data_IF_969292981028
#
_entry.id   IF_969292981028
#
_cell.length_a   1.000
_cell.length_b   1.000
_cell.length_c   1.000
_cell.angle_alpha   90.00
_cell.angle_beta   90.00
_cell.angle_gamma   90.00
#
_symmetry.space_group_name_H-M   'P 1'
#
loop_
_entity.id
_entity.type
_entity.pdbx_description
1 polymer ?
#
# COMPACT_ATOMS: atom_id res chain seq x y z
N UNK A 1 31.46 -25.93 -43.58
CA UNK A 1 31.06 -24.55 -42.10
C UNK A 1 29.82 -24.08 -43.00
N UNK A 2 29.48 -24.24 -43.98
CA UNK A 2 28.06 -23.90 -44.34
C UNK A 2 27.02 -25.09 -43.51
N UNK A 3 26.89 -25.64 -43.59
CA UNK A 3 26.17 -26.42 -42.72
C UNK A 3 25.64 -26.40 -41.59
N UNK A 4 27.06 -26.26 -40.52
CA UNK A 4 26.67 -25.41 -38.98
C UNK A 4 25.71 -24.74 -38.81
N UNK A 5 26.53 -23.45 -39.64
CA UNK A 5 25.66 -22.32 -39.19
C UNK A 5 24.13 -22.38 -39.72
N UNK A 6 23.64 -23.12 -40.79
CA UNK A 6 22.29 -23.19 -41.06
C UNK A 6 21.28 -24.25 -40.33
N UNK A 7 22.05 -24.83 -39.39
CA UNK A 7 21.42 -25.49 -37.99
C UNK A 7 21.74 -24.84 -36.85
N UNK A 8 22.56 -23.66 -37.17
CA UNK A 8 22.32 -22.98 -35.50
C UNK A 8 21.36 -21.46 -35.48
N UNK A 9 21.06 -21.10 -37.14
CA UNK A 9 19.74 -20.30 -37.80
C UNK A 9 18.59 -20.95 -37.54
N UNK A 10 18.16 -22.37 -37.88
CA UNK A 10 16.81 -22.62 -37.54
C UNK A 10 16.55 -22.93 -35.88
N UNK A 11 17.80 -23.60 -35.01
CA UNK A 11 17.83 -23.33 -33.55
C UNK A 11 17.30 -22.50 -33.07
N UNK A 12 17.62 -20.97 -33.53
CA UNK A 12 17.10 -19.99 -32.71
C UNK A 12 15.91 -19.22 -33.34
N UNK A 13 15.29 -19.88 -34.00
CA UNK A 13 13.85 -19.46 -34.83
C UNK A 13 12.63 -20.03 -33.98
N UNK A 14 13.15 -21.15 -32.96
CA UNK A 14 12.14 -22.09 -32.07
C UNK A 14 11.78 -21.71 -30.84
N UNK A 15 12.47 -20.56 -30.41
CA UNK A 15 12.64 -20.33 -28.77
C UNK A 15 11.38 -18.57 -28.92
N UNK A 16 10.61 -18.73 -29.87
CA UNK A 16 9.51 -17.87 -29.91
C UNK A 16 8.43 -18.44 -29.43
N UNK A 17 8.61 -19.67 -28.77
CA UNK A 17 7.06 -20.11 -28.02
C UNK A 17 6.42 -19.22 -26.80
N UNK A 18 6.16 -17.87 -27.37
CA UNK A 18 5.32 -16.49 -26.31
C UNK A 18 4.21 -17.47 -24.92
N UNK A 19 4.95 -17.04 -23.89
CA UNK A 19 4.18 -18.21 -22.83
C UNK A 19 2.69 -17.75 -23.07
N UNK A 20 1.21 -18.74 -23.01
CA UNK A 20 0.48 -18.84 -23.56
C UNK A 20 -0.33 -17.43 -22.23
N UNK A 21 -0.53 -16.24 -22.75
CA UNK A 21 -1.55 -15.56 -21.81
C UNK A 21 -2.43 -15.31 -22.16
N UNK A 22 -3.40 -16.43 -23.21
CA UNK A 22 -4.34 -15.85 -24.26
C UNK A 22 -5.63 -16.69 -23.60
N UNK A 23 -5.73 -17.24 -22.14
CA UNK A 23 -7.08 -17.33 -21.67
C UNK A 23 -7.45 -16.72 -20.60
N UNK A 24 -7.01 -15.29 -20.62
CA UNK A 24 -7.42 -14.58 -19.30
C UNK A 24 -8.69 -13.98 -20.33
N UNK A 25 -9.65 -13.98 -19.20
CA UNK A 25 -10.94 -13.40 -19.48
C UNK A 25 -12.18 -14.23 -20.24
N UNK A 26 -11.21 -15.56 -20.95
CA UNK A 26 -12.04 -16.07 -21.91
C UNK A 26 -13.13 -17.68 -21.25
N UNK A 27 -14.28 -17.62 -21.65
CA UNK A 27 -14.93 -18.61 -21.20
C UNK A 27 -14.60 -20.16 -21.84
N UNK A 28 -14.03 -20.99 -20.64
CA UNK A 28 -13.36 -22.39 -21.90
C UNK A 28 -14.05 -23.81 -20.95
N UNK A 29 -14.80 -24.52 -21.69
CA UNK A 29 -15.07 -25.63 -21.01
C UNK A 29 -13.84 -26.10 -19.71
N UNK A 30 -14.48 -26.94 -18.74
CA UNK A 30 -13.46 -28.12 -17.87
C UNK A 30 -14.61 -28.33 -17.36
N UNK A 31 -13.60 -29.16 -15.84
CA UNK A 31 -14.04 -29.85 -14.81
C UNK A 31 -13.97 -29.06 -13.81
N UNK A 32 -14.84 -29.04 -12.53
CA UNK A 32 -15.01 -29.12 -11.17
C UNK A 32 -14.89 -29.87 -10.78
N UNK A 33 -14.45 -30.13 -9.33
CA UNK A 33 -14.34 -31.12 -8.28
C UNK A 33 -15.33 -30.77 -7.26
N UNK A 34 -16.14 -31.55 -7.37
CA UNK A 34 -17.51 -31.22 -5.90
C UNK A 34 -17.90 -32.68 -5.81
N UNK A 35 -18.40 -33.18 -4.04
CA UNK A 35 -18.72 -34.41 -3.63
C UNK A 35 -17.86 -35.59 -4.16
N UNK A 36 -16.41 -35.61 -4.27
CA UNK A 36 -15.42 -36.04 -4.67
C UNK A 36 -15.47 -36.80 -6.48
N UNK A 37 -16.42 -35.86 -7.17
CA UNK A 37 -16.68 -36.73 -8.49
C UNK A 37 -16.57 -35.16 -9.55
N UNK A 38 -15.70 -35.48 -10.27
CA UNK A 38 -15.86 -34.03 -11.22
C UNK A 38 -16.56 -33.87 -12.07
N UNK A 39 -16.97 -32.96 -12.41
CA UNK A 39 -18.63 -32.13 -12.85
C UNK A 39 -18.02 -31.36 -14.28
N UNK A 40 -19.24 -31.15 -15.21
CA UNK A 40 -18.51 -30.45 -16.36
C UNK A 40 -18.75 -29.23 -15.57
N UNK A 41 -17.69 -28.34 -16.18
CA UNK A 41 -18.08 -26.82 -15.54
C UNK A 41 -18.09 -25.62 -16.68
N UNK A 42 -17.85 -24.27 -16.44
CA UNK A 42 -17.29 -23.41 -17.33
C UNK A 42 -15.98 -22.73 -16.58
N UNK A 43 -15.17 -22.90 -16.89
CA UNK A 43 -14.11 -22.11 -16.13
C UNK A 43 -13.82 -20.92 -16.61
N UNK A 44 -13.23 -19.34 -15.84
CA UNK A 44 -12.77 -18.45 -16.36
C UNK A 44 -11.93 -17.96 -15.44
N UNK A 45 -10.31 -17.80 -15.96
CA UNK A 45 -9.41 -16.76 -15.68
C UNK A 45 -9.67 -14.97 -15.45
N UNK A 46 -9.39 -14.98 -14.41
CA UNK A 46 -9.95 -13.63 -13.93
C UNK A 46 -8.64 -12.79 -12.97
N UNK A 47 -8.55 -11.70 -13.31
CA UNK A 47 -7.39 -10.87 -12.37
C UNK A 47 -7.58 -10.52 -10.77
N UNK A 48 -7.24 -10.53 -10.12
CA UNK A 48 -7.70 -10.44 -8.56
C UNK A 48 -7.07 -11.80 -7.74
N UNK A 49 -7.22 -11.34 -6.28
CA UNK A 49 -7.10 -12.53 -5.92
C UNK A 49 -8.48 -13.29 -5.24
N UNK A 50 -8.01 -14.40 -4.79
CA UNK A 50 -9.62 -15.26 -4.52
C UNK A 50 -10.70 -14.63 -3.66
N UNK A 51 -10.20 -13.32 -2.82
CA UNK A 51 -11.02 -12.92 -2.08
C UNK A 51 -11.78 -11.61 -2.75
N UNK A 52 -11.25 -11.23 -3.35
CA UNK A 52 -11.63 -9.57 -4.54
C UNK A 52 -12.57 -10.46 -5.49
N UNK A 53 -12.04 -11.61 -5.90
CA UNK A 53 -12.71 -12.26 -7.11
C UNK A 53 -14.06 -13.04 -6.56
N UNK A 54 -14.21 -13.49 -5.17
CA UNK A 54 -15.80 -13.87 -4.24
C UNK A 54 -16.29 -12.76 -4.15
N UNK A 55 -15.59 -12.16 -3.85
CA UNK A 55 -16.73 -10.52 -3.54
C UNK A 55 -17.10 -9.88 -4.38
N UNK A 56 -16.78 -9.58 -5.70
CA UNK A 56 -17.07 -9.10 -7.23
C UNK A 56 -17.92 -10.21 -7.19
N UNK A 57 -17.92 -11.32 -7.25
CA UNK A 57 -18.92 -12.66 -8.15
C UNK A 57 -19.80 -12.62 -7.37
N UNK A 58 -20.24 -12.63 -6.22
CA UNK A 58 -21.34 -12.37 -5.53
C UNK A 58 -22.22 -10.84 -5.84
N UNK A 59 -21.51 -9.72 -5.90
CA UNK A 59 -21.63 -8.91 -5.89
C UNK A 59 -22.44 -8.88 -7.54
N UNK A 60 -21.57 -9.46 -8.41
CA UNK A 60 -22.22 -9.45 -9.81
C UNK A 60 -23.30 -10.53 -9.74
N UNK A 61 -23.73 -11.57 -9.22
CA UNK A 61 -24.34 -12.36 -9.56
C UNK A 61 -25.59 -11.99 -8.40
N UNK A 62 -25.52 -11.14 -7.81
CA UNK A 62 -27.01 -10.29 -7.16
C UNK A 62 -27.45 -9.24 -7.94
N UNK A 63 -26.92 -8.57 -8.50
CA UNK A 63 -27.36 -7.34 -9.11
C UNK A 63 -27.30 -7.71 -10.47
N UNK A 64 -26.88 -8.28 -11.17
CA UNK A 64 -27.07 -9.21 -12.46
C UNK A 64 -28.11 -10.14 -12.56
N UNK A 65 -28.82 -10.96 -12.08
CA UNK A 65 -29.07 -11.79 -11.74
C UNK A 65 -30.18 -12.24 -10.46
N UNK A 66 -29.88 -11.45 -9.50
CA UNK A 66 -30.57 -11.57 -8.51
C UNK A 66 -30.48 -12.90 -7.31
N UNK A 67 -29.07 -13.60 -7.77
CA UNK A 67 -28.68 -14.78 -7.41
C UNK A 67 -27.91 -14.47 -6.27
N UNK A 68 -27.95 -15.00 -4.76
CA UNK A 68 -27.16 -14.80 -3.53
C UNK A 68 -26.53 -15.75 -3.83
N UNK A 69 -25.23 -16.09 -3.83
CA UNK A 69 -24.54 -17.41 -3.08
C UNK A 69 -23.67 -17.20 -1.83
N UNK A 70 -24.30 -18.56 -1.60
CA UNK A 70 -23.17 -18.97 -0.01
C UNK A 70 -22.17 -19.66 0.10
N UNK A 71 -21.19 -18.87 0.87
CA UNK A 71 -20.00 -19.51 0.90
C UNK A 71 -20.38 -20.43 1.89
N UNK A 72 -19.92 -21.90 1.19
CA UNK A 72 -19.65 -22.50 2.57
C UNK A 72 -17.56 -22.44 3.06
N UNK A 73 -18.13 -21.44 3.68
CA UNK A 73 -16.61 -21.04 4.07
C UNK A 73 -16.47 -21.86 5.18
N UNK A 74 -15.18 -22.78 4.87
CA UNK A 74 -13.90 -23.47 5.66
C UNK A 74 -12.90 -22.64 5.11
N UNK A 75 -12.63 -21.59 4.58
CA UNK A 75 -11.42 -20.58 4.48
C UNK A 75 -11.85 -19.85 5.57
N UNK A 76 -12.59 -19.40 6.59
CA UNK A 76 -12.35 -18.79 7.82
C UNK A 76 -11.29 -19.35 8.98
N UNK A 77 -11.22 -20.75 8.82
CA UNK A 77 -10.01 -21.77 9.77
C UNK A 77 -8.79 -20.62 9.02
N UNK A 78 -8.69 -20.11 8.45
CA UNK A 78 -6.98 -19.88 7.68
C UNK A 78 -6.23 -21.17 7.21
N UNK A 79 -6.99 -21.90 6.85
CA UNK A 79 -6.32 -23.37 6.26
C UNK A 79 -6.01 -22.73 4.91
N UNK A 80 -4.92 -22.35 4.55
CA UNK A 80 -4.31 -21.93 3.06
C UNK A 80 -4.18 -23.52 2.25
N UNK A 81 -4.85 -23.20 1.54
CA UNK A 81 -5.32 -24.43 0.32
C UNK A 81 -6.36 -24.99 -0.18
N UNK A 82 -7.26 -25.00 0.55
CA UNK A 82 -8.65 -25.29 0.50
C UNK A 82 -9.95 -24.51 -0.55
N UNK A 83 -10.06 -25.03 -1.50
CA UNK A 83 -11.43 -24.87 -2.87
C UNK A 83 -12.44 -23.91 -2.08
N UNK A 84 -12.63 -22.80 -2.64
CA UNK A 84 -13.58 -21.99 -2.06
C UNK A 84 -14.64 -22.18 -2.88
N UNK A 85 -16.09 -22.82 -2.26
CA UNK A 85 -17.05 -23.00 -2.93
C UNK A 85 -18.48 -22.66 -2.46
N UNK A 86 -18.54 -21.41 -3.28
CA UNK A 86 -19.86 -21.06 -3.11
C UNK A 86 -21.30 -21.68 -3.58
N UNK A 87 -22.33 -21.81 -2.81
CA UNK A 87 -23.47 -22.56 -3.50
C UNK A 87 -24.80 -21.42 -3.44
N UNK A 88 -25.63 -21.61 -4.94
CA UNK A 88 -26.90 -20.67 -4.64
C UNK A 88 -27.55 -21.88 -5.17
N UNK A 89 -28.59 -22.18 -3.98
CA UNK A 89 -29.74 -23.22 -4.60
C UNK A 89 -31.38 -22.37 -4.45
N UNK A 90 -32.02 -23.05 -5.40
CA UNK A 90 -33.02 -23.03 -6.07
C UNK A 90 -33.01 -21.65 -6.80
N UNK A 91 -31.89 -21.16 -7.78
CA UNK A 91 -31.96 -20.46 -8.24
C UNK A 91 -32.84 -20.21 -9.28
N UNK A 92 -33.70 -19.37 -9.26
CA UNK A 92 -34.65 -18.69 -10.05
C UNK A 92 -34.35 -17.50 -11.28
N UNK A 93 -34.80 -17.33 -12.42
CA UNK A 93 -34.82 -16.21 -12.78
C UNK A 93 -33.48 -15.76 -14.02
N UNK A 94 -32.18 -16.18 -13.49
CA UNK A 94 -31.16 -16.48 -14.39
C UNK A 94 -31.65 -16.90 -16.10
N UNK A 95 -32.61 -17.19 -16.49
CA UNK A 95 -32.65 -17.66 -17.32
C UNK A 95 -32.02 -18.89 -18.34
N UNK A 96 -31.76 -20.04 -17.01
CA UNK A 96 -30.87 -21.44 -17.37
C UNK A 96 -31.83 -22.15 -17.45
N UNK A 97 -32.92 -22.28 -16.41
CA UNK A 97 -33.95 -23.47 -17.01
C UNK A 97 -35.33 -22.57 -16.99
N UNK A 98 -35.91 -23.35 -16.92
CA UNK A 98 -37.96 -22.98 -16.58
C UNK A 98 -37.82 -23.88 -15.36
N UNK A 99 -37.34 -24.79 -14.67
CA UNK A 99 -37.16 -25.23 -12.99
C UNK A 99 -36.22 -24.24 -12.47
N UNK A 100 -36.33 -24.49 -10.91
CA UNK A 100 -35.19 -24.00 -9.92
C UNK A 100 -33.84 -24.73 -10.26
N UNK A 101 -32.78 -23.98 -10.58
CA UNK A 101 -31.74 -24.72 -10.41
C UNK A 101 -30.70 -24.68 -9.28
N UNK A 102 -29.50 -25.32 -8.44
CA UNK A 102 -28.59 -25.25 -7.86
C UNK A 102 -27.21 -25.00 -9.11
N UNK A 103 -26.55 -23.60 -8.14
CA UNK A 103 -25.60 -23.24 -8.80
C UNK A 103 -24.69 -23.55 -7.99
N UNK A 104 -23.29 -23.63 -8.64
CA UNK A 104 -22.22 -23.81 -7.91
C UNK A 104 -21.17 -23.16 -8.15
N UNK A 105 -19.73 -22.32 -7.85
CA UNK A 105 -18.74 -21.50 -8.20
C UNK A 105 -17.38 -21.89 -7.15
N UNK A 106 -16.48 -22.91 -8.04
CA UNK A 106 -15.28 -22.87 -7.08
C UNK A 106 -14.53 -21.53 -7.61
N UNK A 107 -13.44 -20.74 -6.66
CA UNK A 107 -12.63 -20.02 -7.03
C UNK A 107 -11.34 -21.14 -6.76
N UNK A 108 -10.36 -20.85 -7.38
CA UNK A 108 -9.07 -21.78 -7.35
C UNK A 108 -7.65 -20.34 -7.54
N UNK A 109 -7.05 -20.20 -6.23
CA UNK A 109 -5.49 -19.59 -6.62
C UNK A 109 -5.05 -20.09 -7.88
N UNK A 110 -4.65 -19.11 -9.09
CA UNK A 110 -3.53 -19.89 -10.04
C UNK A 110 -2.14 -19.48 -9.27
N UNK A 111 -2.31 -18.30 -9.63
CA UNK A 111 -1.35 -17.31 -8.78
C UNK A 111 -1.10 -16.19 -7.49
N UNK A 112 -0.98 -15.65 -7.43
CA UNK A 112 -1.30 -14.60 -6.19
C UNK A 112 -2.37 -13.73 -6.79
N UNK A 113 -1.76 -13.00 -8.13
CA UNK A 113 -3.24 -12.22 -8.63
C UNK A 113 -3.72 -12.51 -9.77
N UNK A 114 -3.97 -14.01 -9.48
CA UNK A 114 -5.02 -14.61 -10.94
C UNK A 114 -5.63 -15.79 -10.23
N UNK A 115 -7.03 -15.57 -10.48
CA UNK A 115 -8.07 -16.37 -9.84
C UNK A 115 -8.89 -17.09 -11.04
N UNK A 116 -8.82 -18.83 -10.74
CA UNK A 116 -9.92 -19.47 -11.51
C UNK A 116 -11.26 -19.18 -11.15
N UNK A 117 -12.31 -19.10 -11.73
CA UNK A 117 -13.72 -19.17 -11.17
C UNK A 117 -14.45 -20.55 -12.09
N UNK A 118 -14.88 -21.36 -11.44
CA UNK A 118 -15.53 -22.49 -11.96
C UNK A 118 -16.89 -22.84 -11.83
N UNK A 119 -17.78 -22.65 -12.86
CA UNK A 119 -18.88 -22.21 -12.70
C UNK A 119 -19.76 -23.78 -13.31
N UNK A 120 -20.39 -24.29 -12.21
CA UNK A 120 -21.13 -25.23 -12.91
C UNK A 120 -22.82 -25.58 -11.99
N UNK A 121 -23.48 -25.84 -12.08
CA UNK A 121 -24.76 -26.58 -11.75
C UNK A 121 -25.66 -27.47 -11.74
N UNK A 122 -26.75 -28.13 -11.52
CA UNK A 122 -27.78 -29.29 -11.32
C UNK A 122 -29.13 -28.68 -11.34
N UNK A 123 -29.92 -29.39 -12.09
CA UNK A 123 -31.26 -28.94 -11.62
C UNK A 123 -31.58 -30.34 -10.35
N UNK A 124 -33.00 -29.53 -9.83
CA UNK A 124 -33.58 -29.79 -8.48
C UNK A 124 -33.27 -31.29 -8.47
N UNK A 125 -33.58 -32.11 -8.89
CA UNK A 125 -33.22 -33.41 -9.28
C UNK A 125 -31.83 -34.25 -9.11
N UNK A 126 -30.87 -33.29 -8.88
CA UNK A 126 -29.25 -33.48 -8.74
C UNK A 126 -28.82 -33.79 -9.84
N UNK A 127 -29.51 -33.44 -11.43
CA UNK A 127 -29.04 -33.71 -12.22
C UNK A 127 -28.22 -32.91 -12.91
N UNK A 128 -26.45 -32.99 -12.87
CA UNK A 128 -26.01 -32.29 -13.03
C UNK A 128 -25.54 -31.50 -14.65
N UNK A 129 -25.65 -30.09 -14.91
CA UNK A 129 -25.67 -29.47 -16.75
C UNK A 129 -24.31 -30.10 -16.63
N UNK A 130 -24.57 -30.84 -18.33
CA UNK A 130 -23.46 -31.33 -19.45
C UNK A 130 -23.80 -31.05 -20.61
N UNK A 131 -22.48 -30.89 -21.13
CA UNK A 131 -22.55 -30.08 -23.06
C UNK A 131 -23.54 -31.40 -24.09
N UNK A 132 -23.34 -32.47 -23.39
CA UNK A 132 -23.75 -33.93 -24.44
C UNK A 132 -25.62 -34.03 -24.23
N UNK A 133 -25.78 -33.77 -22.71
CA UNK A 133 -27.25 -34.01 -22.19
C UNK A 133 -28.33 -32.76 -21.93
N UNK A 134 -27.46 -31.80 -21.57
CA UNK A 134 -28.37 -30.48 -21.03
C UNK A 134 -27.74 -29.17 -21.54
N UNK A 135 -27.47 -29.20 -23.12
CA UNK A 135 -26.70 -27.97 -23.86
C UNK A 135 -26.85 -26.84 -23.90
N UNK A 136 -28.92 -26.76 -23.31
CA UNK A 136 -29.49 -25.42 -23.81
C UNK A 136 -29.07 -24.87 -22.21
N UNK A 137 -28.95 -25.34 -21.18
CA UNK A 137 -28.49 -24.96 -19.67
C UNK A 137 -27.12 -24.67 -19.62
N UNK A 138 -26.42 -25.99 -20.06
CA UNK A 138 -24.82 -25.93 -20.05
C UNK A 138 -24.49 -24.32 -21.19
N UNK A 139 -25.11 -23.96 -22.27
CA UNK A 139 -24.73 -22.89 -22.62
C UNK A 139 -25.24 -21.64 -22.12
N UNK A 140 -26.23 -21.81 -21.51
CA UNK A 140 -26.87 -20.41 -20.47
C UNK A 140 -25.81 -20.25 -19.29
N UNK A 141 -25.14 -21.29 -19.14
CA UNK A 141 -23.63 -21.18 -17.53
C UNK A 141 -22.65 -20.12 -18.28
N UNK A 142 -22.74 -20.97 -19.75
CA UNK A 142 -21.47 -19.72 -20.15
C UNK A 142 -21.94 -19.12 -20.72
N UNK A 143 -22.84 -18.35 -21.12
CA UNK A 143 -23.30 -16.91 -21.35
C UNK A 143 -23.06 -16.29 -20.27
N UNK A 144 -23.30 -16.78 -18.97
CA UNK A 144 -23.11 -16.07 -17.89
C UNK A 144 -21.50 -15.83 -17.14
N UNK A 145 -20.76 -16.64 -17.53
CA UNK A 145 -19.18 -16.55 -17.67
C UNK A 145 -18.61 -15.53 -18.23
N UNK A 146 -19.61 -15.59 -19.56
CA UNK A 146 -18.50 -14.64 -20.87
C UNK A 146 -18.88 -13.23 -20.20
N UNK A 147 -20.17 -12.93 -19.51
CA UNK A 147 -20.88 -11.71 -19.01
C UNK A 147 -19.84 -11.46 -17.72
N UNK A 148 -20.22 -12.11 -17.09
CA UNK A 148 -18.98 -12.33 -15.81
C UNK A 148 -17.49 -11.54 -16.37
N UNK A 149 -16.62 -12.54 -16.97
CA UNK A 149 -15.16 -12.52 -17.89
C UNK A 149 -15.13 -10.70 -18.26
N UNK A 150 -16.21 -10.30 -18.70
CA UNK A 150 -16.05 -8.83 -19.22
C UNK A 150 -16.42 -8.12 -18.26
N UNK A 151 -17.30 -7.80 -17.10
CA UNK A 151 -16.97 -6.91 -16.24
C UNK A 151 -16.27 -7.56 -15.41
N UNK A 152 -15.79 -8.38 -14.82
CA UNK A 152 -14.15 -8.51 -14.21
C UNK A 152 -13.23 -7.93 -14.46
N UNK A 153 -13.12 -7.78 -15.74
CA UNK A 153 -12.13 -6.98 -16.46
C UNK A 153 -12.27 -5.54 -16.35
N UNK A 154 -13.16 -4.99 -16.62
CA UNK A 154 -13.60 -3.42 -16.18
C UNK A 154 -13.24 -3.62 -14.73
N UNK A 155 -13.96 -4.38 -13.57
CA UNK A 155 -13.66 -4.02 -12.53
C UNK A 155 -11.87 -3.92 -12.06
N UNK A 156 -11.53 -5.17 -12.48
CA UNK A 156 -9.91 -5.10 -12.34
C UNK A 156 -9.24 -3.81 -12.70
N UNK A 157 -9.24 -3.02 -13.79
CA UNK A 157 -8.80 -2.14 -13.96
C UNK A 157 -9.39 -1.04 -13.16
N UNK A 158 -11.09 -0.61 -12.73
CA UNK A 158 -11.40 0.17 -11.59
C UNK A 158 -10.42 0.14 -10.52
N UNK A 159 -10.31 -1.24 -9.75
CA UNK A 159 -9.37 -1.64 -8.82
C UNK A 159 -8.12 -0.91 -9.01
N UNK A 160 -7.63 -1.15 -10.07
CA UNK A 160 -6.01 -0.49 -10.20
C UNK A 160 -5.92 1.40 -10.49
N UNK A 161 -7.25 1.92 -11.23
CA UNK A 161 -6.72 2.87 -11.18
C UNK A 161 -7.63 3.56 -9.54
N UNK A 162 -8.11 2.90 -9.01
CA UNK A 162 -8.48 3.48 -7.49
C UNK A 162 -7.05 3.38 -6.43
N UNK A 163 -6.55 2.34 -6.65
CA UNK A 163 -5.06 1.92 -6.06
C UNK A 163 -4.42 2.88 -6.42
N UNK A 164 -4.03 3.09 -8.25
CA UNK A 164 -2.81 3.95 -8.23
C UNK A 164 -3.78 5.68 -7.73
N UNK A 165 -4.70 5.93 -7.92
CA UNK A 165 -5.36 7.47 -7.42
C UNK A 165 -4.71 7.59 -5.46
N UNK A 166 -5.37 6.41 -4.98
CA UNK A 166 -5.06 6.53 -3.43
C UNK A 166 -3.66 6.65 -3.30
N UNK A 167 -2.71 5.80 -4.08
CA UNK A 167 -1.24 6.03 -3.99
C UNK A 167 -0.44 7.35 -3.99
N UNK A 168 -1.04 8.01 -5.33
CA UNK A 168 -0.75 9.48 -5.51
C UNK A 168 -1.54 10.05 -4.49
N UNK A 169 -2.36 10.21 -3.83
CA UNK A 169 -2.81 10.82 -2.83
C UNK A 169 -2.29 11.11 -1.94
N UNK A 170 -1.76 9.73 -1.39
CA UNK A 170 -0.54 9.27 -0.28
C UNK A 170 0.37 10.46 -0.55
N UNK A 171 1.45 9.83 -1.60
CA UNK A 171 2.34 10.61 -1.79
C UNK A 171 2.33 11.95 -2.03
N UNK A 172 0.88 12.71 -2.43
CA UNK A 172 0.73 14.04 -2.29
C UNK A 172 1.00 14.67 -1.06
N UNK A 173 0.30 14.15 -0.07
CA UNK A 173 -0.18 14.50 1.32
C UNK A 173 1.64 14.04 2.18
N UNK A 174 2.19 13.58 1.70
CA UNK A 174 3.47 13.44 2.29
C UNK A 174 4.53 14.81 1.71
N UNK A 175 4.36 14.54 0.34
CA UNK A 175 4.81 15.70 -0.56
C UNK A 175 5.03 17.17 0.76
N UNK A 176 3.54 17.77 0.60
CA UNK A 176 3.04 18.72 1.26
C UNK A 176 3.78 19.14 3.12
N UNK A 177 3.54 17.62 3.88
CA UNK A 177 4.36 17.73 5.26
C UNK A 177 5.42 17.75 4.93
N UNK A 178 6.30 17.61 3.73
CA UNK A 178 7.79 17.41 3.83
C UNK A 178 8.67 18.98 3.37
N UNK A 179 7.34 19.84 2.44
CA UNK A 179 7.50 21.11 2.40
C UNK A 179 6.94 21.97 3.85
N UNK A 180 5.88 21.74 4.03
CA UNK A 180 5.71 22.79 5.63
C UNK A 180 7.07 22.25 6.55
N UNK A 181 7.71 20.97 6.65
CA UNK A 181 8.81 21.20 7.18
C UNK A 181 10.05 21.40 7.05
N UNK A 182 10.24 21.39 5.82
CA UNK A 182 11.56 22.53 5.55
C UNK A 182 11.36 23.81 5.33
N UNK A 183 10.04 24.43 5.20
CA UNK A 183 9.53 25.72 5.48
C UNK A 183 10.37 26.55 6.89
N UNK A 184 9.26 25.31 8.14
CA UNK A 184 9.78 25.40 9.46
C UNK A 184 11.10 25.15 9.62
N UNK A 185 11.78 24.18 9.25
CA UNK A 185 13.46 24.48 9.27
C UNK A 185 14.37 25.25 9.05
N UNK A 186 14.41 25.89 7.61
CA UNK A 186 14.24 27.28 7.56
C UNK A 186 14.13 28.34 8.15
N UNK A 187 12.85 28.69 8.65
CA UNK A 187 12.32 29.66 9.43
C UNK A 187 12.85 30.07 11.18
N UNK A 188 12.91 28.65 11.49
CA UNK A 188 13.64 28.33 12.82
C UNK A 188 15.43 28.43 12.93
N UNK A 189 15.95 28.18 11.56
CA UNK A 189 17.03 28.43 11.10
C UNK A 189 17.80 30.13 10.63
N UNK A 190 17.11 30.49 10.65
CA UNK A 190 17.15 31.74 10.50
C UNK A 190 16.94 33.35 11.72
N UNK A 191 15.92 32.27 12.33
CA UNK A 191 15.46 32.98 13.91
C UNK A 191 17.15 32.93 14.67
N UNK A 192 17.49 31.41 14.32
CA UNK A 192 18.51 31.09 15.48
C UNK A 192 19.67 31.79 14.96
N UNK A 193 19.87 31.58 13.78
CA UNK A 193 21.27 32.97 12.98
C UNK A 193 21.24 34.09 13.80
N UNK A 194 20.12 34.98 13.89
CA UNK A 194 19.89 36.55 14.45
C UNK A 194 19.89 36.19 15.64
N UNK A 195 19.59 35.42 16.88
CA UNK A 195 19.92 35.09 18.20
C UNK A 195 21.53 34.60 18.34
N UNK A 196 22.22 34.04 17.17
CA UNK A 196 23.36 34.04 17.84
C UNK A 196 23.99 35.59 17.46
N UNK A 197 23.36 35.99 16.43
CA UNK A 197 23.87 37.56 15.97
C UNK A 197 24.09 38.51 16.89
N UNK A 198 22.99 38.48 17.87
CA UNK A 198 22.41 39.21 19.12
C UNK A 198 23.35 38.85 20.19
N UNK A 199 23.46 37.47 20.30
CA UNK A 199 24.38 37.09 21.72
C UNK A 199 26.05 37.49 20.96
N UNK A 200 26.57 36.99 20.09
CA UNK A 200 28.03 37.71 19.56
C UNK A 200 28.07 39.17 19.95
N UNK A 201 27.02 39.73 19.65
CA UNK A 201 27.49 41.66 19.62
C UNK A 201 27.10 41.83 21.30
N UNK A 202 26.73 41.03 21.73
CA UNK A 202 26.40 40.92 23.70
C UNK A 202 27.43 41.00 24.32
N UNK A 203 27.96 39.62 23.85
CA UNK A 203 29.50 39.50 24.78
C UNK A 203 30.32 39.92 23.80
N UNK A 204 30.81 40.56 22.67
CA UNK A 204 31.59 41.98 22.22
C UNK A 204 31.51 43.23 23.84
N UNK A 205 29.91 43.58 23.46
CA UNK A 205 29.82 44.72 24.82
C UNK A 205 30.59 44.14 25.86
N UNK A 206 29.83 42.98 26.65
CA UNK A 206 29.95 42.39 27.98
C UNK A 206 31.88 42.67 27.99
N UNK A 207 32.35 42.02 27.19
CA UNK A 207 33.53 41.93 26.80
C UNK A 207 34.63 43.09 26.97
N UNK A 208 34.32 44.49 26.62
CA UNK A 208 34.74 45.54 26.78
C UNK A 208 34.61 46.32 27.72
N UNK A 209 33.13 45.79 28.15
CA UNK A 209 32.88 46.15 29.81
C UNK A 209 33.99 46.18 31.18
N UNK A 210 33.95 44.52 30.75
CA UNK A 210 35.23 43.90 31.52
C UNK A 210 36.20 44.77 31.39
N UNK A 211 36.96 44.68 30.55
CA UNK A 211 38.37 46.01 30.06
C UNK A 211 38.18 46.93 30.93
N UNK A 212 37.12 47.88 30.72
CA UNK A 212 37.00 49.17 31.61
C UNK A 212 36.63 49.19 33.06
N UNK A 213 36.01 47.99 33.11
CA UNK A 213 36.07 47.78 34.65
C UNK A 213 37.07 47.22 35.52
N UNK A 214 38.22 46.68 34.70
CA UNK A 214 39.66 45.91 34.80
C UNK A 214 40.44 46.89 35.09
N UNK A 215 40.45 48.37 34.26
CA UNK A 215 40.72 49.57 34.28
C UNK A 215 40.72 50.45 35.33
N UNK A 216 39.10 50.69 35.89
CA UNK A 216 39.03 51.00 36.90
C UNK A 216 39.39 50.49 38.12
N UNK A 217 39.18 49.42 38.11
CA UNK A 217 39.94 48.52 39.46
C UNK A 217 41.46 49.01 39.75
N UNK A 218 42.26 48.66 38.76
CA UNK A 218 43.84 48.95 38.58
C UNK A 218 44.16 50.50 39.28
N UNK A 219 43.30 51.19 38.85
CA UNK A 219 43.32 52.71 39.14
C UNK A 219 42.59 53.20 40.51
N UNK A 220 41.57 52.66 40.64
CA UNK A 220 41.13 52.60 42.32
C UNK A 220 42.06 51.93 43.21
N UNK A 221 42.52 50.88 43.32
CA UNK A 221 43.66 50.30 43.86
C UNK A 221 45.17 51.36 43.79
N UNK A 222 45.66 51.84 43.06
CA UNK A 222 46.36 52.72 43.08
C UNK A 222 46.16 54.15 44.20
N UNK A 223 44.85 54.39 43.59
CA UNK A 223 44.78 56.05 44.40
C UNK A 223 44.42 54.94 46.22
N UNK A 224 43.79 53.87 46.19
CA UNK A 224 43.82 53.70 47.84
C UNK A 224 44.72 53.40 47.88
N UNK A 225 46.15 52.69 47.60
CA UNK A 225 47.50 52.74 47.72
C UNK A 225 48.32 54.21 48.35
N UNK A 226 47.61 54.88 47.10
CA UNK A 226 48.48 56.53 47.97
C UNK A 226 48.23 57.51 49.02
N UNK A 227 46.70 56.87 48.96
CA UNK A 227 45.90 57.55 50.33
C UNK A 227 46.03 57.08 51.58
N UNK A 228 46.59 55.42 51.19
CA UNK A 228 47.32 55.09 52.45
C UNK A 228 48.55 55.06 53.04
N UNK A 229 49.23 56.00 52.28
CA UNK A 229 50.94 56.28 52.27
C UNK A 229 50.58 57.70 52.95
N UNK A 230 49.45 58.33 52.17
CA UNK A 230 49.12 59.95 52.70
C UNK A 230 48.74 59.45 54.11
N UNK A 231 48.31 59.07 54.70
CA UNK A 231 47.77 58.57 56.14
C UNK A 231 48.56 58.08 57.42
N UNK A 232 49.72 57.29 56.89
CA UNK A 232 50.47 56.81 57.38
C UNK A 232 51.86 57.74 57.92
N UNK A 233 52.08 58.79 56.66
CA UNK A 233 52.62 59.83 56.70
C UNK A 233 52.27 60.99 57.67
N UNK A 234 50.81 60.81 57.75
CA UNK A 234 49.92 61.84 58.68
C UNK A 234 49.76 61.58 60.06
N UNK A 235 49.98 60.27 60.52
CA UNK A 235 50.16 59.37 61.93
C UNK A 235 51.35 59.62 62.16
N UNK A 236 51.95 59.18 61.67
CA UNK A 236 53.46 59.46 61.75
C UNK A 236 54.10 60.86 62.80
N UNK A 237 53.55 62.05 61.79
CA UNK A 237 53.46 63.11 61.89
C UNK A 237 52.74 63.41 63.44
N UNK A 238 51.90 62.99 63.69
CA UNK A 238 50.99 63.32 64.35
C UNK A 238 51.82 62.60 66.14
N UNK A 239 52.11 61.72 65.86
CA UNK A 239 53.08 60.66 66.95
C UNK A 239 54.22 61.66 67.40
N UNK A 240 54.74 62.48 66.17
CA UNK A 240 56.19 62.81 66.51
C UNK A 240 55.95 64.55 67.22
N UNK A 241 54.56 64.83 66.87
CA UNK A 241 54.18 66.14 67.57
C UNK A 241 53.23 66.23 68.66
N UNK A 242 53.42 65.07 69.20
CA UNK A 242 52.54 64.29 70.65
C UNK A 242 53.57 63.74 71.69
N UNK A 243 54.37 63.70 70.88
CA UNK A 243 55.52 63.56 72.14
C UNK A 243 56.33 64.44 72.79
N UNK A 244 56.14 65.86 72.61
CA UNK A 244 56.66 66.55 73.59
C UNK A 244 56.36 66.97 74.63
#
# INVERSE_FOLDING_TARGET
>A
MLKFCFALFVSFLLLESAPVQAQLYQATNGTATRDRRDRDAVLVQVDGSVETTRDFWQDFMKDTYGIRFKSKALATLGIKGKKDELAAQQATGAGISTQPVDLYANLNAINDSTTEVALFGSAGDKTYFEPGRTASEFSALRKIMDKFASAARVNAYQVQVKDAEHAVSTTEKEQDKLTHSIQSAQSNTAANLKRIDELTNKNRSNALQMHQDSIQIITNTKLQEINRIRLQRRQARLATVGSK
#
